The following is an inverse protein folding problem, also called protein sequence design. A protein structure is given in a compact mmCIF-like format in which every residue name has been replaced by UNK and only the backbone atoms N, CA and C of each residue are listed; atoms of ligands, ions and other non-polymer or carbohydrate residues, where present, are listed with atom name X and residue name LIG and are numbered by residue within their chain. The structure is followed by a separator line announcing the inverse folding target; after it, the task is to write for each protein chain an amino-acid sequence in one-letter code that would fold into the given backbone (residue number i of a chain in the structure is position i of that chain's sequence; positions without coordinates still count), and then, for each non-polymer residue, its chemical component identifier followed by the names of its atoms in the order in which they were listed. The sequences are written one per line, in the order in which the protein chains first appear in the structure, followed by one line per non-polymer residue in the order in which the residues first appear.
data_IF_998680944085
#
_entry.id   IF_998680944085
#
_cell.length_a   1.000
_cell.length_b   1.000
_cell.length_c   1.000
_cell.angle_alpha   90.00
_cell.angle_beta   90.00
_cell.angle_gamma   90.00
#
_symmetry.space_group_name_H-M   'P 1'
#
loop_
_entity.id
_entity.type
_entity.pdbx_description
1 polymer ?
#
# COMPACT_ATOMS: atom_id res chain seq x y z
N UNK A 1 -6.10 3.78 -5.50
CA UNK A 1 -5.96 2.35 -5.61
C UNK A 1 -5.60 1.64 -3.78
N UNK A 2 -6.71 0.96 -3.45
CA UNK A 2 -6.36 -0.33 -2.27
C UNK A 2 -6.68 -1.34 -2.50
N UNK A 3 -5.94 -1.97 -1.80
CA UNK A 3 -5.32 -3.89 -1.63
C UNK A 3 -5.12 -4.05 0.14
N UNK A 4 -6.16 -5.17 -0.01
CA UNK A 4 -6.37 -6.04 1.57
C UNK A 4 -5.24 -7.19 1.17
N UNK A 5 -3.94 -7.15 1.72
CA UNK A 5 -3.13 -8.11 1.95
C UNK A 5 -2.50 -8.16 2.91
N UNK A 6 -2.53 -9.96 3.51
CA UNK A 6 -1.54 -10.50 4.35
C UNK A 6 -0.33 -9.47 4.42
N UNK A 7 0.34 -9.16 5.98
CA UNK A 7 1.81 -8.15 5.69
C UNK A 7 2.56 -8.52 5.16
N UNK A 8 2.57 -10.01 5.55
CA UNK A 8 4.06 -11.23 4.96
C UNK A 8 3.93 -10.71 3.49
N UNK A 9 2.75 -10.08 2.27
CA UNK A 9 2.90 -10.18 1.14
C UNK A 9 3.15 -8.39 0.36
N UNK A 10 3.16 -7.32 1.41
CA UNK A 10 3.32 -6.54 1.08
C UNK A 10 4.61 -6.06 0.16
N UNK A 11 6.01 -6.16 0.93
CA UNK A 11 6.82 -5.99 0.17
C UNK A 11 7.18 -6.57 -1.25
N UNK A 12 6.83 -7.87 -1.30
CA UNK A 12 6.48 -8.42 -2.73
C UNK A 12 5.78 -7.90 -3.59
N UNK A 13 4.29 -6.76 -3.45
CA UNK A 13 3.54 -6.87 -3.69
C UNK A 13 4.09 -5.10 -4.07
N UNK A 14 4.41 -4.79 -3.21
CA UNK A 14 4.78 -3.27 -4.01
C UNK A 14 6.05 -3.66 -4.60
N UNK A 15 6.97 -4.49 -4.31
CA UNK A 15 8.27 -4.57 -5.60
C UNK A 15 7.88 -5.00 -6.76
N UNK A 16 6.78 -5.58 -6.99
CA UNK A 16 6.07 -5.32 -8.31
C UNK A 16 5.31 -4.00 -8.95
N UNK A 17 4.67 -3.61 -8.29
CA UNK A 17 4.02 -2.62 -8.17
C UNK A 17 4.51 -0.94 -9.04
N UNK A 18 6.21 -1.31 -8.40
CA UNK A 18 6.82 -0.07 -8.66
C UNK A 18 7.54 -0.41 -9.92
N UNK A 19 7.65 -1.45 -10.36
CA UNK A 19 8.74 -2.01 -11.56
C UNK A 19 7.34 -1.04 -12.70
N UNK A 20 6.11 -0.92 -12.74
CA UNK A 20 5.15 -0.65 -13.76
C UNK A 20 4.74 0.57 -13.21
N UNK A 21 4.73 1.43 -12.37
CA UNK A 21 4.71 2.33 -11.57
C UNK A 21 5.47 2.83 -10.33
N UNK A 22 6.20 3.75 -10.57
CA UNK A 22 7.44 4.41 -9.35
C UNK A 22 6.70 4.95 -8.14
N UNK A 23 5.26 5.26 -8.34
CA UNK A 23 4.45 5.91 -7.48
C UNK A 23 5.44 7.32 -7.00
N UNK A 24 5.57 8.23 -8.43
CA UNK A 24 6.28 9.20 -7.52
C UNK A 24 5.72 10.29 -6.99
N UNK A 25 6.08 10.86 -6.06
CA UNK A 25 5.26 12.22 -5.40
C UNK A 25 6.77 13.06 -4.73
N UNK A 26 6.72 14.37 -5.82
CA UNK A 26 7.71 14.84 -5.83
C UNK A 26 9.41 14.43 -5.75
N UNK A 27 10.50 14.47 -4.74
CA UNK A 27 11.78 13.78 -4.92
C UNK A 27 11.48 12.14 -4.52
N UNK A 28 10.50 11.95 -3.78
CA UNK A 28 10.48 10.20 -3.37
C UNK A 28 9.82 9.52 -4.15
N UNK A 29 9.91 8.30 -4.64
CA UNK A 29 9.47 7.37 -4.93
C UNK A 29 8.85 5.95 -4.07
N UNK A 30 8.05 4.70 -4.65
CA UNK A 30 7.62 3.95 -3.75
C UNK A 30 6.49 5.08 -2.63
N UNK A 31 6.30 5.61 -2.91
CA UNK A 31 5.16 6.27 -2.07
C UNK A 31 3.67 5.61 -2.39
N UNK A 32 3.51 4.78 -0.59
CA UNK A 32 2.39 4.18 -0.56
C UNK A 32 2.40 4.04 0.79
N UNK A 33 1.10 4.16 1.63
CA UNK A 33 0.46 3.95 2.90
C UNK A 33 -0.13 2.45 3.18
N UNK A 34 0.48 2.29 4.50
CA UNK A 34 -0.14 0.78 4.78
C UNK A 34 -0.93 1.53 6.33
N UNK A 35 -1.87 0.96 6.23
CA UNK A 35 -2.20 0.44 7.12
C UNK A 35 -2.11 -0.37 8.73
N UNK A 36 -2.46 -0.24 10.04
CA UNK A 36 -2.65 -1.15 10.85
C UNK A 36 -3.18 -2.22 10.44
N UNK A 37 -2.52 -3.04 10.94
CA UNK A 37 -3.46 -4.54 10.85
C UNK A 37 -4.64 -5.11 11.43
N UNK A 38 -5.33 -5.88 10.81
CA UNK A 38 -6.81 -6.14 10.96
C UNK A 38 -6.99 -7.82 10.84
N UNK A 39 -8.33 -7.66 11.39
CA UNK A 39 -9.03 -9.05 11.48
C UNK A 39 -9.81 -9.45 9.71
N UNK A 40 -9.09 -10.09 9.27
CA UNK A 40 -10.40 -10.49 7.67
C UNK A 40 -11.12 -11.46 8.29
N UNK A 41 -12.32 -11.57 7.45
CA UNK A 41 -13.47 -12.66 8.16
C UNK A 41 -14.00 -13.14 6.38
N UNK A 42 -13.53 -14.41 6.42
CA UNK A 42 -14.55 -15.21 5.36
C UNK A 42 -14.53 -16.06 5.47
N UNK A 43 -15.69 -17.31 4.96
CA UNK A 43 -15.47 -18.40 5.01
C UNK A 43 -15.56 -18.99 3.48
N UNK A 44 -14.26 -19.71 3.47
CA UNK A 44 -14.60 -20.79 2.73
C UNK A 44 -15.43 -21.65 1.44
N UNK A 45 -15.71 -21.24 0.41
CA UNK A 45 -17.20 -22.12 -0.05
C UNK A 45 -16.49 -23.32 -1.19
N UNK A 46 -17.10 -23.88 -1.58
CA UNK A 46 -17.71 -24.78 -3.00
C UNK A 46 -16.46 -24.04 -4.06
N UNK A 47 -15.69 -25.09 -4.43
CA UNK A 47 -14.50 -24.16 -4.95
C UNK A 47 -13.20 -23.51 -4.53
N UNK A 48 -13.56 -23.43 -3.46
CA UNK A 48 -11.99 -22.59 -2.95
C UNK A 48 -11.13 -23.73 -2.63
N UNK A 49 -9.52 -23.32 -3.01
CA UNK A 49 -8.47 -23.60 -3.08
C UNK A 49 -8.34 -24.58 -1.39
N UNK A 50 -9.02 -23.89 -0.28
CA UNK A 50 -8.68 -24.44 0.76
C UNK A 50 -9.77 -25.45 1.27
N UNK A 51 -10.67 -25.61 -0.03
CA UNK A 51 -12.20 -26.62 0.35
C UNK A 51 -12.91 -25.76 1.19
N UNK A 52 -14.21 -26.00 1.17
CA UNK A 52 -15.47 -25.61 1.51
C UNK A 52 -15.34 -25.86 3.36
N UNK A 53 -15.66 -25.03 4.07
CA UNK A 53 -15.69 -24.70 5.69
C UNK A 53 -16.98 -24.29 6.41
N UNK A 54 -17.43 -24.90 7.17
CA UNK A 54 -19.02 -24.48 8.15
C UNK A 54 -18.90 -23.37 8.41
N UNK A 55 -17.18 -23.17 9.12
CA UNK A 55 -17.07 -21.82 10.40
C UNK A 55 -16.49 -20.74 9.51
N UNK A 56 -16.68 -19.95 9.68
CA UNK A 56 -15.99 -18.35 9.65
C UNK A 56 -14.33 -18.43 10.36
N UNK A 57 -13.28 -18.53 9.23
CA UNK A 57 -12.07 -17.85 9.55
C UNK A 57 -12.01 -16.21 9.71
N UNK A 58 -10.96 -16.17 10.92
CA UNK A 58 -10.87 -14.95 11.13
C UNK A 58 -9.04 -14.88 10.95
N UNK A 59 -8.72 -14.25 10.11
CA UNK A 59 -7.07 -14.33 9.68
C UNK A 59 -6.94 -12.69 10.32
N UNK A 60 -5.94 -12.94 11.33
CA UNK A 60 -5.57 -11.70 12.32
C UNK A 60 -4.05 -10.96 10.64
N UNK A 61 -3.80 -10.38 10.85
CA UNK A 61 -2.48 -9.54 9.81
C UNK A 61 -2.61 -9.40 8.60
N UNK A 62 -4.24 -8.94 8.45
CA UNK A 62 -4.11 -8.47 6.91
C UNK A 62 -4.60 -6.80 7.19
N UNK A 63 -3.31 -5.97 6.26
CA UNK A 63 -3.53 -4.81 6.06
C UNK A 63 -4.17 -4.00 4.68
N UNK A 64 -4.22 -3.05 5.07
CA UNK A 64 -4.86 -2.15 3.59
C UNK A 64 -3.30 -1.40 2.86
N UNK A 65 -3.11 -1.91 1.99
CA UNK A 65 -2.34 -0.79 0.93
C UNK A 65 -2.73 0.53 0.10
N UNK A 66 -2.63 1.31 0.29
CA UNK A 66 -3.10 2.60 -0.40
C UNK A 66 -2.47 3.32 -1.58
N UNK A 67 -2.57 3.55 -2.58
CA UNK A 67 -1.45 4.38 -3.53
C UNK A 67 -1.90 4.68 -4.71
N UNK A 68 -1.51 5.88 -5.29
CA UNK A 68 -2.53 6.88 -6.28
C UNK A 68 -1.60 6.19 -7.56
N UNK A 69 -2.48 6.00 -8.86
CA UNK A 69 -2.14 5.63 -9.93
C UNK A 69 -2.79 7.35 -10.94
N UNK A 70 -1.55 7.40 -12.06
CA UNK A 70 -2.12 8.24 -13.22
C UNK A 70 -3.61 7.35 -13.48
N UNK A 71 -4.40 8.65 -14.30
CA UNK A 71 -5.14 7.96 -14.72
C UNK A 71 -5.35 7.58 -16.33
N UNK A 72 -4.72 6.25 -16.16
CA UNK A 72 -3.96 5.47 -17.43
C UNK A 72 -4.73 4.09 -17.50
N UNK A 73 -6.13 3.60 -17.78
CA UNK A 73 -6.34 2.14 -18.08
C UNK A 73 -5.37 1.19 -18.43
N UNK A 74 -4.70 1.45 -19.22
CA UNK A 74 -3.55 0.24 -19.92
C UNK A 74 -2.02 0.38 -18.50
N UNK A 75 -2.09 1.26 -17.64
CA UNK A 75 -1.33 1.63 -16.77
C UNK A 75 -2.00 0.38 -15.56
N UNK A 76 -2.98 0.82 -15.20
CA UNK A 76 -4.10 0.19 -14.41
C UNK A 76 -4.19 -1.48 -14.82
N UNK A 77 -4.47 -1.81 -15.87
CA UNK A 77 -4.42 -2.98 -16.16
C UNK A 77 -3.25 -3.80 -15.27
N UNK A 78 -2.34 -3.40 -16.04
CA UNK A 78 -1.05 -3.87 -15.93
C UNK A 78 -0.95 -4.15 -14.61
N UNK A 79 -0.84 -2.97 -13.54
CA UNK A 79 -0.55 -2.74 -12.13
C UNK A 79 -1.51 -3.95 -11.61
N UNK A 80 -3.08 -4.12 -11.68
CA UNK A 80 -3.82 -5.22 -11.19
C UNK A 80 -3.50 -6.57 -11.65
N UNK A 81 -2.99 -6.94 -12.75
CA UNK A 81 -2.49 -8.06 -13.47
C UNK A 81 -0.83 -8.28 -12.63
N UNK A 82 -0.21 -7.32 -12.47
CA UNK A 82 0.92 -7.55 -11.17
C UNK A 82 0.85 -7.55 -9.98
N UNK A 83 -0.41 -7.63 -9.07
CA UNK A 83 -0.79 -7.88 -8.12
C UNK A 83 -1.42 -9.33 -7.97
N UNK A 84 -2.13 -9.61 -9.19
CA UNK A 84 -2.70 -11.08 -9.21
C UNK A 84 -1.99 -12.25 -9.21
N UNK A 85 -0.58 -11.51 -9.84
CA UNK A 85 0.30 -12.49 -9.95
C UNK A 85 1.46 -12.85 -8.59
N UNK A 86 1.38 -12.09 -7.93
CA UNK A 86 2.30 -12.05 -6.66
C UNK A 86 1.42 -12.24 -5.33
N UNK A 87 -0.43 -11.87 -5.54
CA UNK A 87 -0.97 -12.00 -4.28
C UNK A 87 -0.54 -13.29 -3.95
N UNK A 88 -0.58 -13.56 -2.03
CA UNK A 88 -1.36 -15.31 -1.91
C UNK A 88 -2.58 -15.95 -2.26
N UNK A 89 -3.73 -14.49 -2.28
CA UNK A 89 -5.31 -14.97 -2.74
C UNK A 89 -5.43 -15.18 -3.93
N UNK A 90 -6.28 -16.41 -4.26
CA UNK A 90 -6.45 -16.38 -5.35
C UNK A 90 -7.46 -15.36 -5.84
N UNK A 91 -8.32 -14.48 -4.73
CA UNK A 91 -8.89 -13.48 -5.33
C UNK A 91 -8.84 -12.23 -4.56
N UNK A 92 -7.45 -11.67 -4.94
CA UNK A 92 -7.25 -10.41 -4.01
C UNK A 92 -8.74 -9.26 -3.70
N UNK A 93 -8.72 -8.53 -2.75
CA UNK A 93 -9.71 -7.50 -2.58
C UNK A 93 -9.15 -6.29 -2.70
N UNK A 94 -8.94 -5.99 -4.37
CA UNK A 94 -8.50 -4.18 -5.03
C UNK A 94 -9.74 -3.46 -4.71
N UNK A 95 -9.61 -1.91 -4.54
CA UNK A 95 -10.58 -1.48 -5.08
C UNK A 95 -10.03 0.26 -6.07
N UNK A 96 -10.71 0.36 -6.59
CA UNK A 96 -10.10 1.53 -7.47
C UNK A 96 -11.09 3.19 -7.17
N UNK A 97 -10.63 4.33 -6.79
CA UNK A 97 -11.30 5.46 -7.27
C UNK A 97 -10.93 6.34 -7.29
N UNK A 98 -11.44 7.08 -8.32
CA UNK A 98 -11.25 8.31 -8.51
C UNK A 98 -10.96 9.23 -7.55
N UNK A 99 -9.72 10.13 -7.30
CA UNK A 99 -9.45 10.88 -6.71
C UNK A 99 -8.76 12.67 -7.14
N UNK A 100 -9.28 13.85 -6.66
CA UNK A 100 -8.40 14.34 -6.77
C UNK A 100 -7.16 14.75 -5.82
N UNK A 101 -5.88 14.84 -6.62
CA UNK A 101 -4.09 14.85 -5.24
C UNK A 101 -4.14 16.06 -5.63
N UNK A 102 -3.77 17.08 -4.50
CA UNK A 102 -2.29 18.17 -4.37
C UNK A 102 -1.13 17.33 -4.62
N UNK A 103 -0.42 17.96 -5.72
CA UNK A 103 1.00 17.37 -6.11
C UNK A 103 2.55 18.49 -5.93
N UNK A 104 1.69 20.02 -5.56
CA UNK A 104 2.66 20.87 -4.80
C UNK A 104 3.14 21.22 -3.96
N UNK A 105 4.42 21.38 -4.04
CA UNK A 105 5.60 21.69 -2.57
C UNK A 105 5.46 23.24 -2.16
N UNK A 106 4.35 23.87 -2.89
CA UNK A 106 3.93 25.47 -2.41
C UNK A 106 5.33 25.99 -3.06
N UNK A 107 5.27 27.54 -2.29
CA UNK A 107 6.66 28.37 -2.44
C UNK A 107 7.82 27.71 -2.12
N UNK A 108 8.95 28.39 -1.85
CA UNK A 108 10.02 28.56 -1.19
C UNK A 108 9.94 27.85 0.22
N UNK A 109 9.77 26.69 0.60
CA UNK A 109 10.00 26.47 1.78
C UNK A 109 10.79 26.42 2.86
N UNK A 110 11.95 26.74 2.39
CA UNK A 110 13.04 26.32 2.85
C UNK A 110 13.27 27.31 4.53
N UNK A 111 12.73 28.35 4.65
CA UNK A 111 12.77 28.74 6.03
C UNK A 111 11.27 28.31 6.56
N UNK A 112 10.66 27.23 6.41
CA UNK A 112 8.82 26.98 6.76
C UNK A 112 9.10 26.47 8.11
N UNK A 113 9.14 26.72 9.37
CA UNK A 113 9.18 26.43 10.81
C UNK A 113 8.54 25.08 10.98
N UNK A 114 7.56 24.64 10.41
CA UNK A 114 7.16 23.28 10.57
C UNK A 114 7.39 22.51 9.55
N UNK A 115 8.66 22.94 8.82
CA UNK A 115 9.31 21.30 8.18
C UNK A 115 9.86 20.58 9.46
N UNK A 116 10.15 19.30 9.14
CA UNK A 116 10.63 18.60 10.09
C UNK A 116 12.24 18.60 10.22
N UNK A 117 12.63 18.74 8.74
CA UNK A 117 14.37 19.41 8.69
C UNK A 117 14.58 20.61 9.39
N UNK A 118 13.67 21.24 9.73
CA UNK A 118 13.81 22.82 10.38
C UNK A 118 13.86 22.92 12.09
N UNK A 119 13.35 21.43 12.28
CA UNK A 119 12.72 21.94 13.66
C UNK A 119 13.74 20.42 14.62
N UNK A 120 13.33 19.05 14.77
CA UNK A 120 14.12 17.95 15.54
C UNK A 120 14.69 16.92 14.42
N UNK A 121 14.61 17.06 13.30
CA UNK A 121 15.37 16.50 12.62
C UNK A 121 14.85 15.15 12.41
N UNK A 122 15.41 14.34 11.48
CA UNK A 122 14.84 13.11 10.91
C UNK A 122 14.24 12.02 12.03
N UNK A 123 12.92 11.55 11.97
CA UNK A 123 12.70 10.56 12.91
C UNK A 123 13.48 9.50 13.15
N UNK A 124 14.37 9.00 11.92
CA UNK A 124 15.03 8.31 12.33
C UNK A 124 16.29 8.12 13.28
N UNK A 125 16.59 9.62 12.72
CA UNK A 125 18.15 10.18 13.76
C UNK A 125 17.64 10.03 15.44
N UNK A 126 16.16 10.00 15.69
CA UNK A 126 15.74 9.76 17.36
C UNK A 126 16.04 8.37 17.99
N UNK A 127 16.37 7.52 17.02
CA UNK A 127 16.15 5.98 17.34
C UNK A 127 17.68 5.67 18.06
N UNK A 128 18.88 6.63 18.30
CA UNK A 128 19.90 6.04 18.53
C UNK A 128 20.63 6.71 20.17
N UNK A 129 19.63 7.17 20.66
CA UNK A 129 20.04 7.59 22.31
C UNK A 129 19.51 6.22 23.33
N UNK A 130 20.00 5.12 23.32
CA UNK A 130 19.74 4.29 24.03
C UNK A 130 20.63 2.61 24.18
N UNK A 131 21.59 3.19 24.61
CA UNK A 131 22.60 1.80 25.10
C UNK A 131 22.31 2.12 26.31
#
# INVERSE_FOLDING_TARGET
MTVQAPVEDVDRIMGQVVKHAPLAMGKYDSNAFQSSAGIERYRPLEGAAAGPETEVRKRPGVVELSFELPEDPALLDRVIEAIFETHSYQEPVIRIHPILTGRSKGLDDSANPNRWWNTTGDWKKQAASGQ
#
